data_IF_354310731405
#
_entry.id   IF_354310731405
#
_cell.length_a   1.000
_cell.length_b   1.000
_cell.length_c   1.000
_cell.angle_alpha   90.00
_cell.angle_beta   90.00
_cell.angle_gamma   90.00
#
_symmetry.space_group_name_H-M   'P 1'
#
loop_
_entity.id
_entity.type
_entity.pdbx_description
1 polymer ?
#
# COMPACT_ATOMS: atom_id res chain seq x y z
N UNK A 1 -23.21 16.02 7.34
CA UNK A 1 -22.89 14.89 8.58
C UNK A 1 -22.23 14.53 9.05
N UNK A 2 -21.77 15.06 10.20
CA UNK A 2 -20.76 14.71 11.06
C UNK A 2 -20.56 12.73 11.27
N UNK A 3 -19.46 12.17 10.54
CA UNK A 3 -19.14 11.40 10.52
C UNK A 3 -18.65 10.95 11.80
N UNK A 4 -19.47 10.27 12.36
CA UNK A 4 -18.94 9.64 13.41
C UNK A 4 -17.43 8.52 13.74
N UNK A 5 -16.28 8.79 14.17
CA UNK A 5 -14.82 8.90 14.12
C UNK A 5 -14.79 7.52 13.93
N UNK A 6 -14.26 6.48 13.17
CA UNK A 6 -13.96 5.42 13.36
C UNK A 6 -13.73 4.63 14.42
N UNK A 7 -14.14 3.78 15.12
CA UNK A 7 -13.47 3.15 16.59
C UNK A 7 -11.91 2.86 16.31
N UNK A 8 -11.64 2.86 14.99
CA UNK A 8 -10.72 2.33 14.83
C UNK A 8 -9.14 3.43 14.52
N UNK A 9 -9.93 4.97 14.89
CA UNK A 9 -8.74 6.13 14.94
C UNK A 9 -8.59 5.89 15.93
N UNK A 10 -9.40 5.71 16.70
CA UNK A 10 -8.96 6.52 18.60
C UNK A 10 -8.30 5.27 18.80
N UNK A 11 -7.87 3.99 18.16
CA UNK A 11 -6.97 2.98 18.56
C UNK A 11 -5.14 3.57 18.72
N UNK A 12 -5.31 4.27 17.53
CA UNK A 12 -3.92 4.87 16.83
C UNK A 12 -3.52 6.01 17.87
N UNK A 13 -4.36 6.76 18.67
CA UNK A 13 -3.62 7.22 19.79
C UNK A 13 -3.25 6.63 20.68
N UNK A 14 -3.90 6.21 21.02
CA UNK A 14 -3.51 4.80 22.09
C UNK A 14 -2.42 4.09 21.75
N UNK A 15 -2.29 3.76 20.60
CA UNK A 15 -0.88 3.34 20.32
C UNK A 15 0.20 3.76 20.51
N UNK A 16 0.34 5.42 20.07
CA UNK A 16 1.21 5.69 20.22
C UNK A 16 1.80 6.67 21.90
N UNK A 17 0.73 6.19 23.04
CA UNK A 17 0.97 6.57 23.80
C UNK A 17 1.22 4.99 24.88
N UNK A 18 0.88 3.85 24.19
CA UNK A 18 1.00 2.25 24.49
C UNK A 18 2.22 2.15 25.68
N UNK A 19 2.69 1.44 26.20
CA UNK A 19 3.54 1.05 27.03
C UNK A 19 4.28 0.44 26.74
N UNK A 20 3.84 -0.46 25.67
CA UNK A 20 4.74 -1.17 24.72
C UNK A 20 5.04 -0.87 23.49
N UNK A 21 5.24 0.20 23.64
CA UNK A 21 5.96 1.00 22.31
C UNK A 21 7.50 1.34 22.39
N UNK A 22 8.02 0.69 21.70
CA UNK A 22 9.24 1.06 21.85
C UNK A 22 10.05 2.95 21.68
N UNK A 23 10.27 3.36 22.76
CA UNK A 23 10.67 4.67 23.18
C UNK A 23 11.77 5.43 22.47
N UNK A 24 12.93 4.52 22.63
CA UNK A 24 14.43 4.51 22.12
C UNK A 24 14.70 3.67 21.87
N UNK A 25 15.95 3.87 20.98
CA UNK A 25 17.06 3.16 20.58
C UNK A 25 16.78 1.58 21.29
N UNK A 26 17.31 0.11 21.05
CA UNK A 26 17.44 -0.54 21.83
C UNK A 26 18.50 -1.67 21.19
N UNK A 27 19.33 -2.08 21.88
CA UNK A 27 20.09 -3.18 21.69
C UNK A 27 20.47 -4.41 21.88
N UNK A 28 20.20 -5.70 21.44
CA UNK A 28 20.83 -6.99 22.34
C UNK A 28 22.11 -6.79 22.87
N UNK A 29 22.03 -7.17 23.81
CA UNK A 29 23.19 -7.47 24.62
C UNK A 29 24.38 -8.01 23.92
N UNK A 30 23.82 -9.15 23.18
CA UNK A 30 24.40 -10.16 22.96
C UNK A 30 25.32 -9.44 21.68
N UNK A 31 24.60 -8.71 20.94
CA UNK A 31 25.53 -7.57 19.55
C UNK A 31 26.24 -7.00 19.84
N UNK A 32 25.67 -5.89 21.48
CA UNK A 32 26.67 -5.12 22.13
C UNK A 32 28.28 -5.56 22.40
N UNK A 33 27.75 -6.89 23.11
CA UNK A 33 29.68 -7.32 23.55
C UNK A 33 30.41 -8.20 22.58
N UNK A 34 29.65 -8.64 20.87
CA UNK A 34 30.42 -8.82 20.00
C UNK A 34 29.33 -8.00 18.53
N UNK A 35 30.19 -7.08 18.38
CA UNK A 35 29.23 -6.65 17.20
C UNK A 35 29.37 -7.24 15.69
N UNK A 36 30.49 -8.19 15.35
CA UNK A 36 30.95 -9.16 14.57
C UNK A 36 30.61 -10.50 14.54
N UNK A 37 30.50 -10.70 15.97
CA UNK A 37 30.01 -12.43 15.95
C UNK A 37 29.12 -12.27 16.93
N UNK A 38 27.43 -11.76 17.20
CA UNK A 38 27.23 -11.51 17.91
C UNK A 38 26.40 -13.40 18.51
N UNK A 39 26.41 -12.54 19.77
CA UNK A 39 26.10 -13.51 20.58
C UNK A 39 24.61 -13.47 21.35
N UNK A 40 24.22 -14.76 21.78
CA UNK A 40 22.65 -15.03 22.38
C UNK A 40 21.77 -15.65 21.38
N UNK A 41 20.70 -15.51 21.87
CA UNK A 41 19.11 -16.34 21.19
C UNK A 41 18.28 -15.22 20.76
N UNK A 42 18.03 -15.01 19.16
CA UNK A 42 17.13 -13.96 19.26
C UNK A 42 15.65 -14.69 19.47
N UNK A 43 14.65 -13.74 20.22
CA UNK A 43 13.99 -13.44 21.03
C UNK A 43 14.28 -13.96 22.39
N UNK A 44 15.35 -14.40 23.09
CA UNK A 44 15.60 -14.65 24.09
C UNK A 44 16.72 -13.47 25.32
N UNK A 45 17.23 -12.98 23.71
CA UNK A 45 18.12 -11.98 24.45
C UNK A 45 17.85 -10.72 24.73
N UNK A 46 18.60 -10.14 26.10
CA UNK A 46 18.25 -8.91 26.30
C UNK A 46 18.45 -8.11 25.67
N UNK A 47 17.22 -6.43 25.47
CA UNK A 47 17.42 -5.48 24.92
C UNK A 47 18.35 -3.99 26.01
N UNK A 48 19.26 -3.81 25.55
CA UNK A 48 20.03 -2.72 26.29
C UNK A 48 19.76 -1.42 25.62
N UNK A 49 19.17 -0.06 26.68
CA UNK A 49 18.98 0.97 25.99
C UNK A 49 20.44 1.69 25.55
N UNK A 50 19.85 2.35 24.48
CA UNK A 50 21.73 2.91 23.88
C UNK A 50 21.53 4.39 23.49
N UNK A 51 21.88 5.43 23.42
CA UNK A 51 21.65 6.63 23.03
C UNK A 51 21.68 6.61 21.26
N UNK A 52 20.52 7.45 20.77
CA UNK A 52 20.72 7.82 19.53
C UNK A 52 21.98 7.57 18.68
N UNK A 53 23.36 8.38 18.99
CA UNK A 53 24.70 8.63 18.87
C UNK A 53 25.47 7.41 18.48
N UNK A 54 24.75 6.07 19.61
CA UNK A 54 25.49 5.13 20.09
C UNK A 54 24.65 4.45 18.92
N UNK A 55 23.58 4.11 18.56
CA UNK A 55 22.86 3.38 17.43
C UNK A 55 22.85 3.17 16.04
N UNK A 56 23.31 5.04 16.20
CA UNK A 56 24.22 5.38 14.37
C UNK A 56 25.09 5.20 14.43
N UNK A 57 25.83 5.09 15.33
CA UNK A 57 27.50 5.03 15.05
C UNK A 57 27.65 3.48 15.13
N UNK A 58 27.12 2.07 15.63
CA UNK A 58 27.05 0.67 15.60
C UNK A 58 26.24 0.46 14.13
N UNK A 59 25.16 1.22 13.24
CA UNK A 59 25.02 1.05 12.06
C UNK A 59 25.62 1.55 11.37
N UNK A 60 26.67 2.55 11.26
CA UNK A 60 27.40 2.93 10.08
C UNK A 60 28.79 1.83 10.10
N UNK A 61 29.31 1.78 11.25
CA UNK A 61 30.22 0.82 11.10
C UNK A 61 29.90 -0.54 10.72
N UNK A 62 28.48 -1.24 11.52
CA UNK A 62 28.58 -2.66 10.29
C UNK A 62 28.22 -1.94 8.93
N UNK A 63 27.45 -1.43 8.64
CA UNK A 63 26.98 -0.90 7.32
C UNK A 63 28.32 -1.05 6.59
N UNK A 64 29.21 -0.12 6.91
CA UNK A 64 30.71 -0.21 6.27
C UNK A 64 31.23 -0.90 6.30
N UNK A 65 31.53 -1.92 7.26
CA UNK A 65 32.59 -3.35 7.41
C UNK A 65 31.84 -4.48 6.56
N UNK A 66 29.84 -4.42 6.25
CA UNK A 66 29.84 -5.40 5.52
C UNK A 66 29.72 -5.06 3.57
N UNK A 67 29.76 -3.75 3.64
CA UNK A 67 29.94 -3.18 2.22
C UNK A 67 31.77 -3.13 1.75
N UNK A 68 32.62 -3.16 2.67
CA UNK A 68 33.56 -2.79 2.21
C UNK A 68 34.72 -4.49 2.62
N UNK A 69 34.00 -5.43 3.19
CA UNK A 69 33.95 -6.39 3.22
C UNK A 69 33.50 -7.31 1.85
N UNK A 70 32.02 -7.39 1.64
CA UNK A 70 31.42 -8.34 0.84
C UNK A 70 30.75 -7.09 -0.39
N UNK A 71 31.24 -6.25 -0.57
CA UNK A 71 30.24 -5.13 -1.71
C UNK A 71 28.81 -4.79 -1.58
N UNK A 72 28.54 -3.88 -1.95
CA UNK A 72 27.41 -3.00 -1.77
C UNK A 72 26.14 -3.92 -1.98
N UNK A 73 26.13 -4.82 -3.00
CA UNK A 73 25.68 -6.25 -3.66
C UNK A 73 24.78 -7.36 -2.47
N UNK A 74 25.63 -7.37 -1.01
CA UNK A 74 25.24 -7.52 -0.18
C UNK A 74 24.82 -7.60 0.54
N UNK A 75 24.58 -6.09 0.51
CA UNK A 75 23.13 -5.20 1.23
C UNK A 75 21.86 -5.36 0.73
N UNK A 76 21.03 -6.02 1.34
CA UNK A 76 19.49 -6.12 0.90
C UNK A 76 18.66 -4.88 1.40
N UNK A 77 18.66 -3.64 1.08
CA UNK A 77 17.51 -3.07 1.49
C UNK A 77 16.19 -2.67 0.86
N UNK A 78 15.11 -2.79 1.45
CA UNK A 78 13.67 -2.18 1.25
C UNK A 78 13.21 -1.53 2.24
N UNK A 79 11.85 -1.03 1.83
CA UNK A 79 10.85 -0.47 2.41
C UNK A 79 9.57 -0.45 1.93
N UNK A 80 8.66 -1.04 2.47
CA UNK A 80 7.52 -1.43 1.98
C UNK A 80 6.34 -1.22 2.46
N UNK A 81 5.38 -0.24 2.30
CA UNK A 81 4.45 0.66 2.61
C UNK A 81 3.31 1.52 2.31
N UNK A 82 2.65 1.95 2.19
CA UNK A 82 1.62 2.51 1.59
C UNK A 82 2.07 4.17 1.98
N UNK A 83 1.46 4.62 0.68
CA UNK A 83 2.35 5.98 0.71
C UNK A 83 1.85 7.01 2.16
N UNK A 84 2.70 7.12 2.29
CA UNK A 84 2.92 8.45 3.55
C UNK A 84 2.47 9.92 3.43
N UNK A 85 2.34 10.34 4.21
CA UNK A 85 2.15 11.81 3.85
C UNK A 85 3.28 12.72 3.16
N UNK A 86 3.81 12.61 1.97
CA UNK A 86 4.67 13.65 1.35
C UNK A 86 5.94 12.98 1.28
N UNK A 87 6.89 13.80 0.85
CA UNK A 87 8.38 13.12 0.29
C UNK A 87 9.34 13.11 1.44
N UNK A 88 8.93 13.97 2.40
CA UNK A 88 10.15 13.62 3.82
C UNK A 88 9.89 12.72 4.54
N UNK A 89 8.85 12.34 5.07
CA UNK A 89 8.15 10.99 5.79
C UNK A 89 7.80 9.65 4.57
N UNK A 90 8.19 9.87 3.35
CA UNK A 90 8.09 8.45 2.88
C UNK A 90 9.20 7.95 3.64
N UNK A 91 9.41 6.25 4.27
CA UNK A 91 11.04 5.79 5.10
C UNK A 91 11.63 5.25 3.51
N UNK A 92 10.70 4.74 2.49
CA UNK A 92 11.03 4.06 1.02
C UNK A 92 11.91 5.05 0.41
N UNK A 93 11.44 6.18 0.36
CA UNK A 93 12.61 7.48 -0.36
C UNK A 93 13.97 7.79 0.28
N UNK A 94 13.35 7.84 1.51
CA UNK A 94 14.62 7.86 2.42
C UNK A 94 15.18 6.85 2.92
N UNK A 95 15.26 5.82 2.89
CA UNK A 95 16.15 4.76 2.92
C UNK A 95 16.71 4.64 1.37
N UNK A 96 16.25 4.85 0.63
CA UNK A 96 16.63 4.34 -1.03
C UNK A 96 18.18 5.68 -0.99
N UNK A 97 17.27 6.47 -0.47
CA UNK A 97 18.80 8.05 -0.72
C UNK A 97 19.79 7.40 0.40
N UNK A 98 19.56 7.26 1.01
CA UNK A 98 20.96 6.78 2.22
C UNK A 98 21.27 5.34 1.76
N UNK A 99 20.85 4.40 1.28
CA UNK A 99 21.44 3.25 0.42
C UNK A 99 22.34 3.51 -0.63
N UNK A 100 22.00 4.86 -1.61
CA UNK A 100 22.26 5.24 -2.77
C UNK A 100 23.69 6.14 -2.16
N UNK A 101 23.60 7.24 -1.06
CA UNK A 101 24.71 7.49 -0.89
C UNK A 101 26.20 7.06 -0.20
N UNK A 102 25.09 5.47 0.67
CA UNK A 102 26.47 5.04 0.95
C UNK A 102 26.95 3.85 0.08
N UNK A 103 27.12 3.98 -1.22
CA UNK A 103 27.54 3.22 -2.01
C UNK A 103 26.58 2.01 -2.77
N UNK A 104 25.66 1.81 -2.48
CA UNK A 104 24.86 0.75 -3.39
C UNK A 104 24.14 -0.18 -2.56
N UNK A 105 23.36 -0.96 -2.82
CA UNK A 105 22.42 -2.03 -2.38
C UNK A 105 22.00 -2.80 -3.21
N UNK A 106 21.20 -4.45 -2.90
CA UNK A 106 19.99 -4.97 -3.58
C UNK A 106 18.93 -4.89 -3.45
N UNK A 107 18.18 -3.97 -4.29
CA UNK A 107 17.09 -3.79 -4.14
C UNK A 107 16.03 -5.09 -4.59
N UNK A 108 14.70 -4.78 -5.10
CA UNK A 108 13.62 -5.59 -5.24
C UNK A 108 13.21 -5.14 -6.47
N UNK A 109 12.02 -5.34 -7.11
CA UNK A 109 11.72 -5.33 -8.54
C UNK A 109 9.94 -6.17 -8.00
N UNK A 110 9.06 -4.95 -8.28
CA UNK A 110 7.78 -5.18 -8.50
C UNK A 110 7.21 -5.18 -7.18
N UNK A 111 5.97 -5.06 -6.57
CA UNK A 111 5.77 -5.95 -5.34
C UNK A 111 4.69 -7.02 -5.13
N UNK A 112 4.01 -7.17 -4.00
CA UNK A 112 3.56 -8.35 -3.42
C UNK A 112 1.93 -8.76 -3.89
N UNK A 113 1.12 -6.99 -4.38
CA UNK A 113 -0.33 -7.44 -4.56
C UNK A 113 -0.16 -7.25 -5.55
N UNK A 114 0.26 -6.99 -6.80
CA UNK A 114 0.36 -6.97 -8.46
C UNK A 114 1.55 -7.28 -9.08
N UNK A 115 2.64 -7.74 -8.60
CA UNK A 115 4.19 -8.36 -9.33
C UNK A 115 3.30 -9.25 -10.23
N UNK A 116 2.49 -10.31 -10.09
CA UNK A 116 2.26 -11.06 -11.39
C UNK A 116 2.01 -9.89 -12.70
N UNK A 117 0.75 -9.62 -12.29
CA UNK A 117 0.26 -8.38 -13.23
C UNK A 117 0.90 -7.90 -13.78
N UNK A 118 1.88 -6.93 -13.18
CA UNK A 118 2.46 -5.93 -13.20
C UNK A 118 4.29 -6.70 -14.37
N UNK A 119 3.97 -7.86 -14.17
CA UNK A 119 5.09 -8.32 -15.54
C UNK A 119 4.48 -9.18 -16.15
N UNK A 120 3.27 -9.59 -16.78
CA UNK A 120 2.41 -10.21 -17.47
C UNK A 120 1.79 -9.19 -18.29
N UNK A 121 1.55 -8.05 -17.94
CA UNK A 121 0.90 -7.54 -18.98
C UNK A 121 1.37 -5.91 -19.52
N UNK A 122 2.33 -6.09 -19.93
CA UNK A 122 3.33 -5.52 -20.77
C UNK A 122 3.04 -6.65 -21.78
N UNK A 123 2.64 -7.58 -21.36
CA UNK A 123 2.77 -8.49 -23.20
C UNK A 123 1.58 -8.69 -23.42
N UNK A 124 0.83 -8.31 -22.59
CA UNK A 124 -1.06 -8.14 -23.12
C UNK A 124 -1.62 -7.18 -23.90
N UNK A 125 -1.16 -6.80 -22.93
CA UNK A 125 -1.70 -4.79 -23.40
C UNK A 125 -0.93 -3.77 -23.46
N UNK A 126 0.17 -4.09 -23.90
CA UNK A 126 1.52 -3.04 -24.00
C UNK A 126 2.05 -2.30 -23.01
N UNK A 127 1.71 -2.40 -21.66
CA UNK A 127 2.18 -1.70 -20.75
C UNK A 127 1.64 -1.48 -19.60
N UNK A 128 1.96 -0.64 -18.51
CA UNK A 128 1.58 -1.16 -17.02
C UNK A 128 0.41 -0.15 -16.83
N UNK A 129 -0.32 0.75 -17.76
CA UNK A 129 -0.90 2.55 -17.24
C UNK A 129 -2.57 1.37 -16.80
N UNK A 130 -2.68 0.64 -17.22
CA UNK A 130 -4.41 -0.18 -16.53
C UNK A 130 -3.98 0.02 -15.22
N UNK A 131 -3.19 -0.56 -14.64
CA UNK A 131 -2.53 -0.30 -13.01
C UNK A 131 -1.61 0.94 -12.55
N UNK A 132 -1.21 1.67 -13.12
CA UNK A 132 -0.23 2.30 -12.37
C UNK A 132 -1.07 3.82 -13.02
N UNK A 133 -1.50 4.03 -14.49
CA UNK A 133 -2.24 5.35 -14.28
C UNK A 133 -3.86 5.20 -14.40
N UNK A 134 -4.56 5.53 -13.66
CA UNK A 134 -5.77 5.24 -13.24
C UNK A 134 -6.43 7.01 -13.90
N UNK A 135 -7.92 6.61 -14.66
CA UNK A 135 -8.65 7.36 -15.10
C UNK A 135 -9.01 8.21 -14.04
N UNK A 136 -8.88 9.60 -14.02
CA UNK A 136 -10.08 10.71 -12.71
C UNK A 136 -11.42 10.70 -12.96
N UNK A 137 -11.94 10.44 -11.96
CA UNK A 137 -13.25 10.69 -11.78
C UNK A 137 -14.29 11.70 -12.93
N UNK A 138 -13.81 12.93 -12.57
CA UNK A 138 -14.22 13.97 -13.77
C UNK A 138 -14.02 13.32 -14.97
N UNK A 139 -13.10 12.69 -16.09
CA UNK A 139 -12.90 12.14 -17.13
C UNK A 139 -13.75 10.87 -17.38
N UNK A 140 -13.80 10.03 -16.01
CA UNK A 140 -14.71 8.83 -16.41
C UNK A 140 -15.98 9.87 -16.37
N UNK A 141 -16.49 10.99 -15.86
CA UNK A 141 -17.97 11.73 -15.52
C UNK A 141 -18.25 11.86 -16.92
N UNK A 142 -17.30 12.84 -17.54
CA UNK A 142 -17.46 13.51 -19.10
C UNK A 142 -17.41 12.64 -20.73
N UNK A 143 -16.90 11.31 -19.98
CA UNK A 143 -16.68 10.44 -21.60
C UNK A 143 -17.09 8.87 -21.55
N UNK A 144 -17.54 8.57 -19.92
CA UNK A 144 -18.04 6.99 -20.33
C UNK A 144 -19.48 7.09 -20.60
N UNK A 145 -20.23 6.35 -20.97
CA UNK A 145 -21.60 6.13 -21.11
C UNK A 145 -22.04 5.58 -20.03
N UNK A 146 -21.52 4.31 -20.01
CA UNK A 146 -21.17 3.04 -19.24
C UNK A 146 -20.56 2.73 -17.96
N UNK A 147 -20.61 2.61 -16.79
CA UNK A 147 -19.54 2.50 -15.84
C UNK A 147 -20.11 1.18 -14.85
N UNK A 148 -19.11 0.33 -15.11
CA UNK A 148 -19.05 -1.10 -14.49
C UNK A 148 -18.59 -1.19 -12.87
N UNK A 149 -19.10 -1.41 -12.02
CA UNK A 149 -18.16 -1.45 -10.65
C UNK A 149 -17.99 -3.45 -10.84
N UNK A 150 -16.76 -3.85 -11.11
CA UNK A 150 -17.00 -5.02 -10.96
C UNK A 150 -16.04 -5.75 -9.71
N UNK A 151 -17.36 -6.25 -8.82
CA UNK A 151 -16.25 -6.89 -7.44
C UNK A 151 -16.09 -5.40 -6.32
N UNK A 152 -16.45 -4.22 -6.49
CA UNK A 152 -16.01 -3.20 -5.78
C UNK A 152 -16.98 -2.49 -5.17
N UNK A 153 -16.46 -1.94 -4.02
CA UNK A 153 -17.63 -1.04 -3.38
C UNK A 153 -17.05 0.04 -2.82
N UNK A 154 -16.40 1.13 -4.03
CA UNK A 154 -16.05 2.18 -3.14
C UNK A 154 -17.09 3.21 -2.09
N UNK A 155 -18.09 3.04 -1.95
CA UNK A 155 -18.52 3.79 -0.63
C UNK A 155 -18.06 3.26 0.66
N UNK A 156 -17.80 1.83 0.94
CA UNK A 156 -17.04 0.93 2.11
C UNK A 156 -15.76 1.47 2.17
N UNK A 157 -14.75 1.60 1.15
CA UNK A 157 -13.29 1.71 0.42
C UNK A 157 -13.21 3.43 0.65
N UNK A 158 -14.12 4.05 0.27
CA UNK A 158 -13.93 5.71 -0.24
C UNK A 158 -12.61 6.04 -0.94
N UNK A 159 -12.05 4.86 -1.30
CA UNK A 159 -10.94 5.04 -2.46
C UNK A 159 -11.22 4.94 -3.96
N UNK A 160 -11.89 5.70 -4.24
CA UNK A 160 -12.01 5.83 -5.87
C UNK A 160 -10.99 6.22 -6.90
N UNK A 161 -10.00 6.84 -6.41
CA UNK A 161 -8.60 6.85 -6.93
C UNK A 161 -7.50 6.32 -5.82
N UNK A 162 -6.77 4.93 -6.33
CA UNK A 162 -5.74 4.65 -6.04
C UNK A 162 -4.44 5.19 -5.22
N UNK A 163 -4.50 6.76 -5.95
CA UNK A 163 -3.20 7.59 -5.84
C UNK A 163 -3.57 9.09 -5.42
N UNK A 164 -4.62 9.15 -5.63
CA UNK A 164 -5.27 10.36 -5.02
C UNK A 164 -6.22 10.20 -3.69
N UNK A 165 -6.15 11.12 -3.33
CA UNK A 165 -7.14 11.75 -2.11
C UNK A 165 -7.45 12.79 -2.09
N UNK A 166 -8.77 13.27 -2.73
CA UNK A 166 -9.09 14.52 -3.33
C UNK A 166 -10.41 14.89 -2.14
N UNK A 167 -10.72 13.50 -1.35
CA UNK A 167 -12.04 14.13 -0.53
C UNK A 167 -12.89 14.17 -1.13
N UNK A 168 -13.26 13.56 -2.60
CA UNK A 168 -14.14 14.63 -3.16
C UNK A 168 -15.35 13.04 -3.82
N UNK A 169 -14.60 11.98 -3.16
CA UNK A 169 -15.21 10.80 -3.86
C UNK A 169 -16.94 10.24 -3.67
N UNK A 170 -17.02 11.22 -2.17
CA UNK A 170 -18.83 11.28 -2.20
C UNK A 170 -19.43 11.87 -3.02
N UNK A 171 -19.02 13.00 -3.48
CA UNK A 171 -19.72 14.12 -4.74
C UNK A 171 -19.27 13.63 -6.36
N UNK A 172 -18.48 12.43 -5.84
CA UNK A 172 -18.20 12.17 -7.68
C UNK A 172 -19.49 11.12 -7.90
N UNK A 173 -19.53 10.31 -6.72
CA UNK A 173 -20.68 9.03 -6.99
C UNK A 173 -22.35 9.65 -6.44
N UNK A 174 -22.32 10.82 -5.91
CA UNK A 174 -23.46 11.77 -6.40
C UNK A 174 -23.36 11.89 -7.98
N UNK A 175 -22.76 12.46 -7.87
CA UNK A 175 -22.52 13.45 -9.84
C UNK A 175 -22.60 12.00 -10.58
N UNK A 176 -22.12 10.90 -10.60
CA UNK A 176 -22.83 9.87 -10.94
C UNK A 176 -23.87 9.49 -10.99
N UNK A 177 -24.68 8.86 -9.95
CA UNK A 177 -26.05 8.76 -9.78
C UNK A 177 -27.02 9.55 -10.78
N UNK A 178 -26.22 10.79 -11.00
CA UNK A 178 -26.91 12.00 -10.95
C UNK A 178 -26.91 12.40 -12.57
N UNK A 179 -26.27 11.22 -13.19
CA UNK A 179 -25.67 11.53 -14.70
C UNK A 179 -26.17 11.00 -15.60
N UNK A 180 -27.29 10.28 -15.56
CA UNK A 180 -27.93 9.48 -16.54
C UNK A 180 -27.70 8.62 -16.96
N UNK A 181 -26.01 7.97 -16.78
CA UNK A 181 -25.29 7.05 -17.71
C UNK A 181 -25.68 5.66 -16.61
N UNK A 182 -25.77 4.48 -17.55
CA UNK A 182 -25.72 3.25 -17.06
C UNK A 182 -24.75 2.76 -16.48
N UNK A 183 -25.31 2.46 -15.08
CA UNK A 183 -24.54 1.58 -14.06
C UNK A 183 -24.70 0.04 -14.02
N UNK A 184 -23.44 -0.32 -13.80
CA UNK A 184 -23.91 -1.67 -13.78
C UNK A 184 -22.87 -2.24 -12.59
N UNK A 185 -23.16 -2.78 -11.53
CA UNK A 185 -22.76 -3.45 -10.48
C UNK A 185 -22.30 -5.26 -10.74
N UNK A 186 -21.39 -5.35 -10.69
CA UNK A 186 -21.10 -7.08 -10.98
C UNK A 186 -20.33 -7.71 -9.32
N UNK A 187 -21.33 -8.14 -8.83
CA UNK A 187 -20.85 -8.42 -7.45
C UNK A 187 -21.61 -9.38 -6.72
N UNK A 188 -21.04 -10.48 -6.39
CA UNK A 188 -22.23 -11.58 -5.78
C UNK A 188 -22.59 -11.29 -4.09
N UNK A 189 -22.02 -10.40 -3.97
CA UNK A 189 -22.95 -9.66 -2.65
C UNK A 189 -23.68 -8.55 -2.91
N UNK A 190 -24.89 -8.34 -2.59
CA UNK A 190 -25.12 -6.63 -2.74
C UNK A 190 -24.65 -6.36 -1.77
N UNK A 191 -23.90 -4.84 -1.88
CA UNK A 191 -23.00 -4.08 -1.29
C UNK A 191 -24.03 -2.47 -1.05
N UNK A 192 -22.99 -1.50 0.04
CA UNK A 192 -23.56 -0.39 0.31
C UNK A 192 -23.72 0.60 -0.94
N UNK A 193 -22.48 0.77 -2.27
CA UNK A 193 -22.67 1.24 -3.25
C UNK A 193 -23.82 0.47 -3.74
N UNK A 194 -23.89 -0.49 -4.26
CA UNK A 194 -25.29 -0.95 -4.72
C UNK A 194 -26.75 0.02 -4.01
N UNK A 195 -26.95 -0.35 -3.02
CA UNK A 195 -27.70 0.66 -2.42
C UNK A 195 -28.13 2.05 -2.66
N UNK A 196 -26.65 2.52 -2.51
CA UNK A 196 -26.77 3.97 -3.01
C UNK A 196 -27.60 4.64 -4.05
N UNK A 197 -26.65 3.38 -4.97
CA UNK A 197 -27.46 3.61 -6.19
C UNK A 197 -28.91 3.55 -6.67
N UNK A 198 -29.64 2.58 -6.00
CA UNK A 198 -30.74 1.93 -6.06
C UNK A 198 -31.08 1.56 -7.36
N UNK A 199 -32.07 1.80 -8.18
CA UNK A 199 -33.15 1.35 -8.96
C UNK A 199 -32.15 2.07 -10.10
N UNK A 200 -31.18 2.66 -10.25
CA UNK A 200 -30.06 3.50 -11.07
C UNK A 200 -29.24 2.55 -11.46
N UNK A 201 -28.97 1.41 -10.89
CA UNK A 201 -28.13 0.74 -10.74
C UNK A 201 -28.39 -0.91 -10.90
N UNK A 202 -28.43 -1.31 -12.35
CA UNK A 202 -28.00 -3.31 -12.49
C UNK A 202 -27.42 -3.85 -12.30
N UNK A 203 -27.72 -4.77 -10.93
CA UNK A 203 -27.46 -5.03 -10.43
C UNK A 203 -27.09 -7.10 -10.43
N UNK A 204 -25.95 -7.40 -10.75
CA UNK A 204 -25.76 -8.65 -11.46
C UNK A 204 -24.91 -9.57 -10.07
N UNK A 205 -25.48 -10.77 -9.76
CA UNK A 205 -24.78 -11.55 -8.75
C UNK A 205 -24.39 -12.71 -9.76
N UNK A 206 -23.06 -12.42 -9.90
CA UNK A 206 -22.33 -13.79 -10.77
C UNK A 206 -22.34 -15.41 -9.66
N UNK A 207 -22.04 -16.29 -9.48
CA UNK A 207 -21.60 -17.17 -8.39
C UNK A 207 -19.93 -17.22 -8.38
N UNK A 208 -19.52 -16.96 -7.36
CA UNK A 208 -17.92 -17.19 -7.02
C UNK A 208 -17.38 -18.06 -8.15
N UNK A 209 -16.09 -17.11 -8.26
CA UNK A 209 -15.31 -17.63 -9.08
C UNK A 209 -15.96 -18.26 -10.89
N UNK A 210 -16.85 -17.00 -11.41
CA UNK A 210 -17.12 -17.27 -12.39
C UNK A 210 -16.96 -16.53 -13.26
N UNK A 211 -16.31 -15.35 -12.85
CA UNK A 211 -16.17 -13.93 -13.71
C UNK A 211 -15.29 -14.28 -14.97
N UNK A 212 -14.41 -15.02 -14.97
CA UNK A 212 -13.66 -15.37 -16.59
C UNK A 212 -14.72 -15.70 -17.05
N UNK A 213 -15.12 -16.87 -16.46
CA UNK A 213 -16.82 -17.04 -17.75
C UNK A 213 -17.75 -16.36 -17.99
N UNK A 214 -18.29 -15.31 -17.42
CA UNK A 214 -18.77 -13.89 -17.68
C UNK A 214 -18.16 -13.31 -18.36
N UNK A 215 -16.85 -12.82 -18.29
CA UNK A 215 -15.80 -12.28 -19.14
C UNK A 215 -15.96 -12.72 -20.41
N UNK A 216 -15.57 -13.81 -20.64
CA UNK A 216 -15.65 -14.46 -21.86
C UNK A 216 -16.95 -14.73 -22.36
N UNK A 217 -18.31 -14.60 -22.00
CA UNK A 217 -19.51 -14.97 -22.74
C UNK A 217 -19.74 -13.09 -22.78
N UNK A 218 -18.76 -12.14 -22.29
CA UNK A 218 -19.54 -10.41 -22.56
C UNK A 218 -18.66 -10.44 -24.09
N UNK A 219 -17.55 -11.40 -24.10
CA UNK A 219 -16.52 -11.05 -25.07
C UNK A 219 -17.25 -11.14 -27.00
N UNK A 220 -17.73 -12.64 -26.27
CA UNK A 220 -18.58 -13.70 -27.58
C UNK A 220 -19.70 -12.77 -27.93
#
# INVERSE_FOLDING_TARGET
PTSQPNSLQTVVRDQVHSKTRVRFPMVRKGFLASPEAPQGVRGQDEFVRVSWDEALNLIHTQHKRIRDSYGPSSIFAGSYGWRSNGVLHKAATLLQRYMALAGGYTGHLGDYSTGAAQAIMPYVVGGNEVYQQQTSWPVVLEHSDVVVLWSANPLNTLKIAWNASDEQGLAYFEALRNSGKRLICIDPMRSESVDFFGDKMEWVAPHMGTDVALMLGIAH
#
